data_IF_228868960684
#
_entry.id   IF_228868960684
#
_cell.length_a   1.000
_cell.length_b   1.000
_cell.length_c   1.000
_cell.angle_alpha   90.00
_cell.angle_beta   90.00
_cell.angle_gamma   90.00
#
_symmetry.space_group_name_H-M   'P 1'
#
loop_
_entity.id
_entity.type
_entity.pdbx_description
1 polymer ?
#
# COMPACT_ATOMS: atom_id res chain seq x y z
N UNK A 1 -34.08 -94.58 39.16
CA UNK A 1 -35.29 -93.75 38.66
C UNK A 1 -34.74 -92.15 39.01
N UNK A 2 -33.09 -92.08 39.37
CA UNK A 2 -32.86 -90.53 39.69
C UNK A 2 -31.73 -89.79 38.75
N UNK A 3 -30.89 -90.86 37.31
CA UNK A 3 -30.00 -90.43 36.79
C UNK A 3 -30.82 -89.84 35.19
N UNK A 4 -31.89 -90.05 35.37
CA UNK A 4 -32.63 -89.33 34.30
C UNK A 4 -33.23 -87.81 34.65
N UNK A 5 -33.69 -87.84 35.26
CA UNK A 5 -34.41 -86.05 35.86
C UNK A 5 -32.95 -85.10 36.13
N UNK A 6 -32.03 -85.96 36.60
CA UNK A 6 -30.64 -84.62 36.47
C UNK A 6 -29.89 -84.47 34.94
N UNK A 7 -29.99 -85.23 34.32
CA UNK A 7 -30.13 -84.61 33.12
C UNK A 7 -30.21 -83.68 32.40
N UNK A 8 -31.96 -83.78 32.00
CA UNK A 8 -32.63 -82.84 32.15
C UNK A 8 -32.90 -80.81 32.37
N UNK A 9 -32.28 -81.24 33.76
CA UNK A 9 -32.28 -79.84 34.62
C UNK A 9 -30.91 -79.33 33.68
N UNK A 10 -29.49 -80.00 33.61
CA UNK A 10 -28.50 -79.06 33.31
C UNK A 10 -28.31 -78.86 31.54
N UNK A 11 -28.96 -79.65 30.82
CA UNK A 11 -29.03 -79.34 29.41
C UNK A 11 -30.39 -77.78 29.60
N UNK A 12 -31.40 -77.83 30.31
CA UNK A 12 -31.99 -76.93 30.47
C UNK A 12 -31.15 -75.90 31.10
N UNK A 13 -30.57 -75.32 32.38
CA UNK A 13 -29.75 -74.11 32.40
C UNK A 13 -28.67 -73.84 31.26
N UNK A 14 -27.92 -75.18 30.76
CA UNK A 14 -26.87 -74.76 29.75
C UNK A 14 -27.53 -74.07 28.52
N UNK A 15 -28.81 -74.37 27.96
CA UNK A 15 -29.17 -73.46 26.97
C UNK A 15 -30.01 -72.32 27.40
N UNK A 16 -30.23 -72.23 28.38
CA UNK A 16 -30.71 -70.84 28.86
C UNK A 16 -29.41 -69.82 29.02
N UNK A 17 -27.76 -70.49 29.43
CA UNK A 17 -26.89 -69.46 29.83
C UNK A 17 -26.33 -68.99 28.26
N UNK A 18 -26.33 -70.43 27.10
CA UNK A 18 -25.91 -70.18 25.96
C UNK A 18 -27.24 -69.00 24.95
N UNK A 19 -28.48 -68.86 25.10
CA UNK A 19 -28.79 -68.16 24.58
C UNK A 19 -28.69 -66.68 25.45
N UNK A 20 -28.43 -66.15 26.87
CA UNK A 20 -28.32 -65.07 27.47
C UNK A 20 -27.36 -64.73 26.59
N UNK A 21 -25.97 -65.66 26.89
CA UNK A 21 -25.00 -65.26 26.48
C UNK A 21 -24.81 -64.60 24.61
N UNK A 22 -25.88 -65.23 23.95
CA UNK A 22 -26.08 -64.79 22.33
C UNK A 22 -26.54 -63.48 22.31
N UNK A 23 -27.60 -63.24 23.50
CA UNK A 23 -28.45 -61.66 23.55
C UNK A 23 -27.63 -60.45 23.97
N UNK A 24 -26.89 -61.10 25.13
CA UNK A 24 -25.75 -59.89 25.06
C UNK A 24 -24.86 -59.28 24.14
N UNK A 25 -24.37 -60.71 23.25
CA UNK A 25 -23.77 -60.52 22.18
C UNK A 25 -24.05 -59.61 20.91
N UNK A 26 -25.67 -59.85 20.74
CA UNK A 26 -26.15 -59.16 19.85
C UNK A 26 -26.10 -57.92 19.97
N UNK A 27 -26.81 -57.97 21.30
CA UNK A 27 -26.75 -55.66 21.91
C UNK A 27 -25.47 -55.27 21.80
N UNK A 28 -24.46 -56.35 22.11
CA UNK A 28 -23.12 -55.26 22.32
C UNK A 28 -22.86 -54.95 20.83
N UNK A 29 -22.66 -55.53 20.04
CA UNK A 29 -22.55 -55.71 18.69
C UNK A 29 -23.35 -54.50 17.69
N UNK A 30 -25.39 -54.14 18.25
CA UNK A 30 -25.82 -53.14 17.83
C UNK A 30 -25.20 -51.92 18.04
N UNK A 31 -24.59 -52.10 19.73
CA UNK A 31 -24.25 -50.49 20.41
C UNK A 31 -22.94 -50.03 19.87
N UNK A 32 -22.02 -50.88 19.42
CA UNK A 32 -20.52 -50.67 18.68
C UNK A 32 -20.81 -50.24 17.44
N UNK A 33 -21.73 -50.50 16.57
CA UNK A 33 -22.11 -50.12 15.14
C UNK A 33 -23.39 -49.41 15.26
N UNK A 34 -24.10 -48.86 16.36
CA UNK A 34 -24.64 -47.08 16.33
C UNK A 34 -23.37 -46.13 16.73
N UNK A 35 -22.65 -46.56 17.33
CA UNK A 35 -21.44 -45.79 18.28
C UNK A 35 -20.52 -45.44 16.95
N UNK A 36 -20.21 -46.48 15.80
CA UNK A 36 -19.51 -46.29 14.79
C UNK A 36 -19.99 -45.29 13.81
N UNK A 37 -21.16 -45.37 13.59
CA UNK A 37 -22.19 -44.69 13.24
C UNK A 37 -22.42 -43.08 13.98
N UNK A 38 -22.60 -42.83 14.77
CA UNK A 38 -22.38 -41.60 15.81
C UNK A 38 -21.57 -40.69 14.82
N UNK A 39 -19.92 -41.48 15.74
CA UNK A 39 -18.55 -41.42 15.31
C UNK A 39 -18.14 -41.27 13.95
N UNK A 40 -18.63 -41.58 13.39
CA UNK A 40 -18.85 -41.34 11.32
C UNK A 40 -19.49 -40.17 11.29
N UNK A 41 -20.47 -39.45 11.88
CA UNK A 41 -21.44 -38.38 11.71
C UNK A 41 -20.68 -36.97 12.21
N UNK A 42 -20.03 -37.46 13.32
CA UNK A 42 -19.15 -36.48 13.74
C UNK A 42 -17.73 -35.89 13.09
N UNK A 43 -17.45 -36.63 12.63
CA UNK A 43 -15.92 -36.84 11.62
C UNK A 43 -16.68 -35.60 10.30
N UNK A 44 -17.41 -36.36 9.88
CA UNK A 44 -17.98 -35.97 8.59
C UNK A 44 -18.69 -34.14 8.97
N UNK A 45 -19.43 -33.67 10.08
CA UNK A 45 -19.37 -32.77 10.49
C UNK A 45 -18.31 -31.64 11.09
N UNK A 46 -17.64 -32.44 11.53
CA UNK A 46 -16.07 -31.45 11.84
C UNK A 46 -15.46 -31.09 10.40
N UNK A 47 -15.28 -31.81 9.62
CA UNK A 47 -14.34 -31.70 8.09
C UNK A 47 -15.43 -30.68 7.43
N UNK A 48 -16.63 -30.76 7.89
CA UNK A 48 -17.87 -29.78 6.94
C UNK A 48 -17.17 -28.45 7.57
N UNK A 49 -17.18 -28.32 9.03
CA UNK A 49 -17.35 -27.17 9.63
C UNK A 49 -15.96 -26.20 9.49
N UNK A 50 -14.85 -27.31 9.42
CA UNK A 50 -13.19 -26.65 9.00
C UNK A 50 -13.24 -26.03 7.24
N UNK A 51 -14.08 -27.02 6.83
CA UNK A 51 -14.26 -26.51 5.40
C UNK A 51 -15.56 -25.20 5.09
N UNK A 52 -15.96 -25.17 5.53
CA UNK A 52 -16.95 -23.74 5.80
C UNK A 52 -15.99 -22.64 6.24
N UNK A 53 -15.30 -22.91 7.47
CA UNK A 53 -14.46 -22.02 7.90
C UNK A 53 -13.11 -21.44 7.16
N UNK A 54 -12.63 -22.36 6.24
CA UNK A 54 -11.93 -21.96 5.39
C UNK A 54 -12.25 -21.47 4.22
N UNK A 55 -13.74 -21.57 4.13
CA UNK A 55 -14.23 -20.64 2.92
C UNK A 55 -14.33 -19.35 3.05
N UNK A 56 -15.14 -19.22 4.61
CA UNK A 56 -15.35 -18.09 5.29
C UNK A 56 -14.11 -16.67 5.54
N UNK A 57 -12.96 -17.29 5.73
CA UNK A 57 -11.76 -16.97 6.18
C UNK A 57 -11.48 -16.53 4.65
N UNK A 58 -11.18 -16.92 3.20
CA UNK A 58 -10.66 -17.06 1.85
C UNK A 58 -11.62 -16.01 1.24
N UNK A 59 -13.21 -15.81 1.92
CA UNK A 59 -14.12 -14.43 1.27
C UNK A 59 -13.69 -13.20 2.10
N UNK A 60 -13.82 -13.49 3.69
CA UNK A 60 -13.36 -12.30 4.73
C UNK A 60 -12.01 -11.68 3.99
N UNK A 61 -10.80 -12.43 3.61
CA UNK A 61 -9.59 -12.11 2.84
C UNK A 61 -9.32 -11.54 1.63
N UNK A 62 -10.72 -11.64 0.82
CA UNK A 62 -10.72 -11.34 -0.85
C UNK A 62 -11.76 -10.04 -0.25
N UNK A 63 -12.41 -9.99 0.13
CA UNK A 63 -13.26 -8.87 0.91
C UNK A 63 -12.51 -7.48 1.44
N UNK A 64 -11.53 -7.94 2.41
CA UNK A 64 -10.44 -7.11 2.84
C UNK A 64 -9.43 -6.40 1.82
N UNK A 65 -9.23 -7.57 0.54
CA UNK A 65 -8.49 -6.54 -0.48
C UNK A 65 -9.63 -5.79 -1.34
N UNK A 66 -10.72 -5.68 -1.66
CA UNK A 66 -11.57 -4.78 -2.30
C UNK A 66 -12.17 -3.18 -1.67
N UNK A 67 -12.17 -3.93 -0.51
CA UNK A 67 -11.81 -2.20 1.14
C UNK A 67 -11.07 -1.66 0.28
N UNK A 68 -9.77 -2.32 0.80
CA UNK A 68 -8.35 -1.76 1.04
C UNK A 68 -8.19 -0.94 -0.31
N UNK A 69 -8.40 -1.39 -1.54
CA UNK A 69 -8.69 -0.61 -2.86
C UNK A 69 -9.76 1.15 -2.67
N UNK A 70 -10.93 0.41 -2.23
CA UNK A 70 -11.45 1.94 -2.32
C UNK A 70 -11.20 3.01 -0.91
N UNK A 71 -10.70 2.45 0.22
CA UNK A 71 -9.91 3.05 0.96
C UNK A 71 -8.80 3.96 0.37
N UNK A 72 -8.44 3.38 -0.64
CA UNK A 72 -7.02 4.07 -1.48
C UNK A 72 -7.42 4.56 -2.13
N UNK A 73 -8.62 4.68 -3.24
CA UNK A 73 -8.86 5.59 -4.14
C UNK A 73 -9.57 6.82 -3.15
N UNK A 74 -9.99 6.84 -2.36
CA UNK A 74 -10.47 7.96 -1.19
C UNK A 74 -9.23 8.33 -0.62
N UNK A 75 -7.92 8.43 -0.58
CA UNK A 75 -7.06 8.82 -0.28
C UNK A 75 -5.96 8.96 -1.06
N UNK A 76 -6.10 8.65 -2.67
CA UNK A 76 -5.37 8.80 -3.87
C UNK A 76 -4.82 10.69 -3.34
N UNK A 77 -3.46 10.50 -3.84
CA UNK A 77 -2.37 12.21 -3.47
C UNK A 77 -1.83 12.01 -4.87
N UNK A 78 -1.91 13.38 -5.23
CA UNK A 78 -1.60 13.77 -6.80
C UNK A 78 -0.78 15.15 -6.75
N UNK A 79 0.46 15.04 -6.17
CA UNK A 79 1.38 16.06 -6.80
C UNK A 79 2.02 16.54 -8.16
N UNK A 80 1.18 18.18 -8.11
CA UNK A 80 1.86 18.30 -9.58
C UNK A 80 2.75 19.94 -9.15
N UNK A 81 3.72 20.02 -10.64
CA UNK A 81 3.84 21.33 -9.99
C UNK A 81 3.73 21.94 -10.96
N UNK A 82 3.54 23.26 -10.34
CA UNK A 82 2.52 24.01 -11.33
C UNK A 82 4.19 25.79 -11.28
N UNK A 83 4.13 26.47 -12.13
CA UNK A 83 4.66 27.22 -12.39
C UNK A 83 3.72 28.52 -12.44
N UNK A 84 3.94 29.68 -11.85
CA UNK A 84 3.38 30.96 -12.23
C UNK A 84 4.25 31.98 -12.47
N UNK A 85 4.24 32.54 -13.53
CA UNK A 85 5.31 33.41 -14.18
C UNK A 85 4.43 34.87 -14.83
N UNK A 86 5.60 35.64 -14.63
CA UNK A 86 5.28 36.93 -15.48
C UNK A 86 6.17 37.78 -15.74
N UNK A 87 5.99 39.02 -17.07
CA UNK A 87 7.73 39.07 -17.32
C UNK A 87 6.88 40.36 -17.92
N UNK A 88 6.28 41.28 -17.24
CA UNK A 88 5.61 42.66 -18.36
C UNK A 88 6.73 44.21 -17.86
N UNK A 89 6.58 45.30 -18.61
CA UNK A 89 7.18 46.08 -18.42
C UNK A 89 7.26 46.57 -16.73
N UNK A 90 6.11 46.42 -15.93
CA UNK A 90 5.51 46.58 -14.77
C UNK A 90 6.02 45.56 -13.90
N UNK A 91 5.38 44.81 -13.79
CA UNK A 91 6.37 43.71 -12.78
C UNK A 91 7.01 42.45 -13.51
N UNK A 92 7.61 41.88 -12.67
CA UNK A 92 8.34 40.80 -13.06
C UNK A 92 8.15 39.89 -11.82
N UNK A 93 7.92 38.31 -12.07
CA UNK A 93 8.18 37.29 -10.70
C UNK A 93 8.10 35.83 -11.82
N UNK A 94 7.99 35.20 -10.73
CA UNK A 94 8.64 33.52 -10.84
C UNK A 94 8.53 32.89 -9.71
N UNK A 95 7.07 31.79 -9.83
CA UNK A 95 7.22 31.34 -8.28
C UNK A 95 6.76 29.68 -9.00
N UNK A 96 7.11 28.33 -8.70
CA UNK A 96 7.86 27.34 -8.80
C UNK A 96 7.03 27.15 -7.32
N UNK A 97 6.11 26.08 -7.39
CA UNK A 97 4.94 25.23 -6.56
C UNK A 97 4.90 24.24 -6.97
N UNK A 98 4.83 22.96 -5.65
CA UNK A 98 4.17 21.45 -5.60
C UNK A 98 2.65 21.80 -5.56
N UNK A 99 1.54 21.73 -5.67
CA UNK A 99 0.15 21.61 -5.69
C UNK A 99 -0.38 20.18 -5.32
N UNK A 100 -0.39 19.80 -4.08
CA UNK A 100 -1.41 18.47 -4.33
C UNK A 100 -2.87 18.37 -4.54
N UNK A 101 -3.22 18.06 -5.92
CA UNK A 101 -4.77 17.96 -6.26
C UNK A 101 -5.67 17.40 -6.15
N UNK A 102 -4.84 15.94 -5.49
CA UNK A 102 -5.44 14.94 -4.77
C UNK A 102 -5.96 14.92 -3.47
N UNK A 103 -6.73 13.42 -2.82
CA UNK A 103 -7.87 14.10 -1.77
C UNK A 103 -7.10 13.51 -0.54
N UNK A 104 -5.96 13.03 -1.10
CA UNK A 104 -5.05 12.35 -0.12
C UNK A 104 -3.83 13.36 0.66
N UNK A 105 -3.56 12.79 1.70
CA UNK A 105 -2.40 14.11 2.07
C UNK A 105 -0.51 12.80 1.79
N UNK A 106 -0.09 14.38 0.54
CA UNK A 106 1.55 13.94 0.32
C UNK A 106 2.06 13.01 0.92
N UNK A 107 3.30 12.35 1.50
CA UNK A 107 4.54 12.66 2.40
C UNK A 107 5.26 12.62 1.18
N UNK A 108 6.38 14.11 1.05
CA UNK A 108 7.21 14.07 0.03
C UNK A 108 8.74 13.42 0.75
N UNK A 109 9.02 13.03 -0.26
CA UNK A 109 10.54 11.99 0.29
C UNK A 109 11.79 12.81 -0.18
N UNK A 110 11.66 13.86 -1.14
CA UNK A 110 12.76 14.23 -2.03
C UNK A 110 12.57 14.79 -3.01
N UNK A 111 13.16 15.89 -3.74
CA UNK A 111 13.00 16.50 -5.01
C UNK A 111 14.53 16.67 -5.62
N UNK A 112 14.33 16.31 -6.67
CA UNK A 112 15.75 16.50 -7.04
C UNK A 112 15.59 17.94 -8.51
N UNK A 113 16.54 18.74 -8.73
CA UNK A 113 16.72 19.81 -9.34
C UNK A 113 17.84 19.35 -10.88
N UNK A 114 17.33 19.06 -11.46
CA UNK A 114 18.45 18.95 -12.61
C UNK A 114 18.28 20.13 -13.63
N UNK A 115 19.66 20.43 -13.82
CA UNK A 115 20.21 21.86 -14.91
C UNK A 115 21.02 21.32 -15.67
N UNK A 116 20.72 21.67 -17.05
CA UNK A 116 21.55 21.22 -18.24
C UNK A 116 22.73 20.12 -18.16
N UNK A 117 21.87 18.67 -17.46
CA UNK A 117 22.70 17.80 -17.23
C UNK A 117 22.92 17.73 -16.08
N UNK A 118 23.17 18.27 -15.24
CA UNK A 118 24.06 18.31 -14.01
C UNK A 118 22.88 17.93 -12.75
N UNK A 119 23.28 17.04 -11.88
CA UNK A 119 22.38 17.58 -10.53
C UNK A 119 22.83 18.44 -9.67
N UNK A 120 21.56 19.16 -9.50
CA UNK A 120 21.74 20.57 -8.30
C UNK A 120 21.76 20.03 -6.79
N UNK A 121 21.99 20.53 -6.17
CA UNK A 121 22.93 20.14 -4.40
C UNK A 121 20.95 20.72 -3.88
N UNK A 122 20.88 21.73 -4.31
CA UNK A 122 20.07 23.02 -3.85
C UNK A 122 19.58 24.32 -4.74
N UNK A 123 18.54 24.88 -4.43
CA UNK A 123 18.37 26.53 -5.16
C UNK A 123 19.34 26.86 -5.34
N UNK A 124 19.85 27.22 -4.01
CA UNK A 124 21.40 28.27 -3.85
C UNK A 124 22.40 28.48 -5.15
N UNK A 125 22.94 26.71 -5.12
CA UNK A 125 23.64 26.72 -5.95
C UNK A 125 23.41 26.68 -7.26
N UNK A 126 22.08 26.42 -7.57
CA UNK A 126 21.45 26.71 -8.89
C UNK A 126 21.46 28.59 -8.77
N UNK A 127 20.98 28.46 -8.53
CA UNK A 127 20.44 30.57 -8.18
C UNK A 127 22.31 31.13 -8.80
N UNK A 128 22.59 30.30 -8.19
CA UNK A 128 24.57 31.55 -8.71
C UNK A 128 25.09 30.60 -9.73
N UNK A 129 24.94 29.53 -10.48
CA UNK A 129 25.06 29.33 -11.84
C UNK A 129 24.24 30.39 -12.79
N UNK A 130 22.75 31.00 -12.27
CA UNK A 130 22.24 31.56 -12.98
C UNK A 130 22.43 32.98 -12.89
N UNK A 131 22.88 33.67 -11.40
CA UNK A 131 23.77 35.01 -11.02
C UNK A 131 24.80 34.84 -9.76
N UNK A 132 25.61 35.09 -9.93
CA UNK A 132 26.71 35.21 -8.71
C UNK A 132 26.40 36.22 -7.40
N UNK A 133 25.56 37.14 -7.92
CA UNK A 133 25.21 38.05 -6.76
C UNK A 133 23.90 38.02 -6.34
N UNK A 134 23.19 36.99 -6.61
CA UNK A 134 21.60 36.68 -5.65
C UNK A 134 21.55 36.13 -4.30
N UNK A 135 21.04 36.56 -3.61
CA UNK A 135 20.90 36.62 -2.42
C UNK A 135 19.25 35.62 -1.68
N UNK A 136 19.37 34.47 -0.98
CA UNK A 136 18.30 34.11 -0.46
C UNK A 136 17.88 35.26 0.35
N UNK A 137 16.24 35.01 -0.04
CA UNK A 137 15.43 36.22 0.82
C UNK A 137 15.20 38.06 0.55
N UNK A 138 16.57 37.91 -0.30
CA UNK A 138 16.46 39.43 -1.30
C UNK A 138 16.06 39.41 -2.40
N UNK A 139 16.92 38.30 -3.39
CA UNK A 139 16.68 37.93 -4.66
C UNK A 139 15.54 37.04 -4.93
N UNK A 140 15.50 36.41 -3.68
CA UNK A 140 14.70 34.98 -4.20
C UNK A 140 14.47 33.83 -2.75
N UNK A 141 13.15 33.09 -3.05
CA UNK A 141 12.89 32.37 -1.72
C UNK A 141 13.06 30.81 -2.18
N UNK A 142 13.37 30.44 -1.07
CA UNK A 142 12.63 28.94 -1.09
C UNK A 142 12.04 28.46 0.25
N UNK A 143 11.46 26.84 -0.22
CA UNK A 143 10.92 26.33 0.59
C UNK A 143 11.40 25.04 1.29
N UNK A 144 11.83 24.32 2.59
CA UNK A 144 12.01 22.56 1.97
C UNK A 144 10.87 21.84 1.94
N UNK A 145 11.42 20.45 1.10
CA UNK A 145 10.33 20.23 0.94
C UNK A 145 11.06 18.78 1.27
N UNK A 146 11.91 18.38 1.81
CA UNK A 146 12.14 16.95 2.31
C UNK A 146 11.05 16.97 3.59
N UNK A 147 11.04 15.62 3.84
CA UNK A 147 10.07 14.99 4.96
C UNK A 147 8.78 15.81 5.27
N UNK A 148 8.34 16.67 4.38
CA UNK A 148 7.02 17.49 3.85
C UNK A 148 5.82 17.32 3.70
N UNK A 149 4.57 17.16 4.42
CA UNK A 149 3.52 16.32 4.53
C UNK A 149 2.59 17.81 3.50
N UNK A 150 2.74 17.07 2.56
CA UNK A 150 1.36 18.34 1.73
C UNK A 150 0.20 17.85 2.16
N UNK A 151 -0.76 18.74 2.82
CA UNK A 151 -1.97 18.23 2.91
C UNK A 151 -3.21 18.31 1.63
N UNK A 152 -4.29 17.91 1.35
CA UNK A 152 -4.88 18.02 0.05
C UNK A 152 -5.10 19.25 -0.20
N UNK A 153 -5.31 19.81 -1.33
CA UNK A 153 -5.10 21.33 -1.92
C UNK A 153 -4.12 22.09 -1.34
N UNK A 154 -3.62 21.84 -0.63
CA UNK A 154 -2.13 22.40 -0.20
C UNK A 154 -1.08 22.94 -0.99
N UNK A 155 -0.32 23.87 -1.26
CA UNK A 155 0.30 24.56 -2.29
C UNK A 155 1.74 25.13 -1.81
N UNK A 156 2.95 24.31 -2.00
CA UNK A 156 4.08 24.47 -1.44
C UNK A 156 4.77 25.02 -2.29
N UNK A 157 5.54 26.55 -2.00
CA UNK A 157 6.33 27.22 -2.56
C UNK A 157 7.69 26.58 -2.54
N UNK A 158 8.06 25.63 -3.57
CA UNK A 158 9.80 25.23 -3.59
C UNK A 158 10.54 26.53 -4.21
N UNK A 159 10.31 27.28 -4.99
CA UNK A 159 11.53 28.60 -5.43
C UNK A 159 10.58 29.90 -6.11
N UNK A 160 10.72 30.60 -5.20
CA UNK A 160 9.80 32.08 -6.02
C UNK A 160 11.08 33.48 -5.90
N UNK A 161 11.37 33.87 -7.26
CA UNK A 161 11.68 35.66 -7.11
C UNK A 161 10.64 36.64 -7.87
N UNK A 162 11.17 37.65 -7.39
CA UNK A 162 10.54 38.85 -8.60
C UNK A 162 11.93 39.71 -8.79
N UNK A 163 13.11 39.64 -8.91
CA UNK A 163 13.98 40.12 -9.43
C UNK A 163 14.59 39.83 -11.08
N UNK A 164 14.19 40.96 -11.72
CA UNK A 164 13.43 40.43 -13.65
C UNK A 164 14.43 39.98 -13.62
N UNK A 165 16.01 40.39 -13.59
CA UNK A 165 17.03 39.37 -14.18
C UNK A 165 17.06 37.65 -13.81
N UNK A 166 16.60 37.59 -12.73
CA UNK A 166 16.62 36.47 -12.67
C UNK A 166 15.67 35.62 -13.32
N UNK A 167 14.09 36.44 -13.04
CA UNK A 167 12.91 35.73 -13.50
C UNK A 167 12.86 35.46 -15.16
N UNK A 168 13.62 36.33 -15.51
CA UNK A 168 14.46 36.12 -17.40
C UNK A 168 15.11 34.84 -17.49
N UNK A 169 16.17 34.99 -16.84
CA UNK A 169 16.96 34.04 -17.17
C UNK A 169 16.45 32.49 -16.43
N UNK A 170 15.43 32.52 -15.47
CA UNK A 170 15.00 30.95 -15.91
C UNK A 170 13.89 30.84 -16.49
N UNK A 171 12.65 32.06 -16.91
CA UNK A 171 11.72 31.22 -17.97
C UNK A 171 12.47 31.28 -19.33
N UNK A 172 13.66 31.32 -19.20
CA UNK A 172 14.26 30.52 -20.89
C UNK A 172 14.84 29.48 -20.32
N UNK A 173 15.49 29.68 -19.75
CA UNK A 173 15.80 28.21 -18.72
C UNK A 173 14.78 27.06 -18.87
N UNK A 174 13.13 27.55 -18.31
CA UNK A 174 12.11 26.63 -18.19
C UNK A 174 12.14 26.56 -19.59
N UNK A 175 11.92 27.33 -20.34
CA UNK A 175 11.33 27.22 -21.87
C UNK A 175 12.28 26.26 -22.75
N UNK A 176 13.43 26.42 -22.34
CA UNK A 176 14.51 25.21 -23.70
C UNK A 176 14.09 23.91 -23.11
N UNK A 177 13.55 23.33 -21.86
CA UNK A 177 13.74 22.53 -21.12
C UNK A 177 15.14 22.28 -20.88
N UNK A 178 15.94 22.94 -20.01
CA UNK A 178 16.76 23.09 -19.62
C UNK A 178 16.82 22.82 -17.98
N UNK A 179 15.38 23.17 -17.26
CA UNK A 179 15.50 23.01 -16.26
C UNK A 179 14.48 21.35 -15.82
N UNK A 180 15.12 20.51 -15.29
CA UNK A 180 14.27 19.12 -14.80
C UNK A 180 14.24 19.37 -13.43
N UNK A 181 12.96 19.26 -13.07
CA UNK A 181 12.08 18.62 -11.62
C UNK A 181 11.55 17.15 -11.51
N UNK A 182 12.52 16.57 -10.56
CA UNK A 182 12.16 15.19 -10.60
C UNK A 182 11.90 14.87 -8.82
N UNK A 183 10.69 14.53 -8.47
CA UNK A 183 9.97 14.28 -7.32
C UNK A 183 9.40 13.32 -6.76
N UNK A 184 9.59 12.19 -5.40
CA UNK A 184 8.62 11.13 -5.22
C UNK A 184 8.44 11.45 -3.97
N UNK A 185 6.93 11.15 -3.94
CA UNK A 185 5.95 11.07 -2.17
C UNK A 185 5.17 9.89 -2.57
N UNK A 186 4.99 9.59 -0.95
CA UNK A 186 3.68 8.17 -0.92
C UNK A 186 3.03 8.83 -0.11
N UNK A 187 1.73 8.39 -0.10
CA UNK A 187 0.28 8.24 0.54
C UNK A 187 0.60 7.57 2.05
N UNK A 188 -0.43 7.82 2.91
CA UNK A 188 -0.34 7.85 4.55
C UNK A 188 0.19 6.15 4.41
N UNK A 189 -0.50 5.50 3.41
CA UNK A 189 -0.73 3.72 3.35
C UNK A 189 1.04 2.93 2.35
N UNK A 190 1.86 3.93 2.14
CA UNK A 190 2.95 3.72 1.78
C UNK A 190 2.97 3.50 0.24
N UNK A 191 1.77 3.31 -0.49
CA UNK A 191 1.73 3.21 -1.83
C UNK A 191 2.74 5.35 -1.85
N UNK A 192 3.72 4.27 -3.13
CA UNK A 192 4.61 5.87 -3.94
C UNK A 192 4.76 5.76 -5.13
N UNK A 193 4.62 7.07 -5.42
CA UNK A 193 4.90 7.94 -7.19
C UNK A 193 6.08 8.82 -6.90
N UNK A 194 6.64 8.37 -8.15
CA UNK A 194 7.69 9.00 -8.96
C UNK A 194 7.22 9.99 -9.63
N UNK A 195 7.33 11.14 -9.83
CA UNK A 195 7.53 12.08 -11.25
C UNK A 195 9.19 11.78 -12.14
N UNK A 196 9.60 11.14 -13.00
CA UNK A 196 10.60 11.05 -13.30
C UNK A 196 11.51 12.54 -14.28
N UNK A 197 12.95 12.99 -14.13
CA UNK A 197 12.81 13.93 -14.97
C UNK A 197 12.61 13.83 -16.72
N UNK A 198 12.48 14.60 -17.65
CA UNK A 198 12.12 14.53 -18.56
C UNK A 198 12.59 13.50 -19.67
N UNK A 199 12.30 12.35 -20.35
CA UNK A 199 13.09 11.79 -20.79
C UNK A 199 13.16 11.84 -22.14
N UNK A 200 14.59 11.49 -23.35
CA UNK A 200 14.47 11.74 -24.41
C UNK A 200 12.76 12.04 -25.20
N UNK A 201 11.67 11.32 -25.04
CA UNK A 201 10.56 11.46 -25.73
C UNK A 201 9.65 12.28 -25.15
N UNK A 202 10.25 13.32 -23.89
CA UNK A 202 9.63 14.57 -23.35
C UNK A 202 8.55 13.90 -22.25
N UNK A 203 8.41 12.32 -21.86
CA UNK A 203 6.89 12.05 -21.37
C UNK A 203 7.57 12.40 -19.74
N UNK A 204 6.78 13.10 -18.92
CA UNK A 204 7.02 13.29 -17.56
C UNK A 204 5.45 12.97 -16.91
N UNK A 205 5.28 11.32 -17.02
CA UNK A 205 4.25 11.34 -16.57
C UNK A 205 4.62 10.74 -15.17
N UNK A 206 3.72 10.55 -14.09
CA UNK A 206 3.42 10.15 -12.68
C UNK A 206 3.76 8.62 -13.16
N UNK A 207 4.76 7.89 -11.91
CA UNK A 207 4.57 7.11 -12.08
C UNK A 207 4.41 6.06 -10.79
N UNK A 208 3.39 4.71 -10.69
CA UNK A 208 3.62 4.38 -9.70
C UNK A 208 4.91 3.07 -9.00
N UNK A 209 5.63 3.43 -8.12
CA UNK A 209 6.77 2.46 -7.84
C UNK A 209 6.60 1.98 -6.57
N UNK A 210 7.44 0.96 -6.14
CA UNK A 210 7.12 0.38 -4.96
C UNK A 210 7.65 1.25 -3.76
N UNK A 211 9.09 1.68 -3.94
CA UNK A 211 9.34 2.27 -2.74
C UNK A 211 10.36 3.75 -3.68
N UNK A 212 10.57 4.71 -3.16
CA UNK A 212 11.21 5.95 -3.48
C UNK A 212 12.30 5.69 -3.23
N UNK A 213 13.18 6.34 -4.35
CA UNK A 213 14.76 6.11 -4.38
C UNK A 213 15.05 6.99 -3.22
N UNK A 214 16.12 6.23 -2.58
CA UNK A 214 17.24 6.67 -1.77
C UNK A 214 17.76 7.46 -2.29
N UNK A 215 18.06 8.65 -2.93
CA UNK A 215 18.75 9.55 -3.38
C UNK A 215 19.47 10.53 -2.45
N UNK A 216 20.10 9.85 -1.14
CA UNK A 216 20.52 10.40 -0.77
C UNK A 216 21.86 11.19 -0.73
N UNK A 217 22.54 10.94 -1.22
CA UNK A 217 23.71 11.84 -2.36
C UNK A 217 23.24 12.70 -3.09
N UNK A 218 22.02 12.62 -3.74
CA UNK A 218 21.69 13.76 -4.92
C UNK A 218 20.29 15.09 -4.36
N UNK A 219 19.63 13.75 -3.01
CA UNK A 219 18.75 14.72 -3.05
C UNK A 219 18.42 16.12 -2.50
N UNK A 220 17.74 17.10 -2.79
CA UNK A 220 17.43 18.49 -2.38
C UNK A 220 18.06 18.41 -0.92
N UNK A 221 18.16 19.38 -0.17
CA UNK A 221 18.11 19.70 1.22
C UNK A 221 17.59 20.95 1.49
#
# INVERSE_FOLDING_TARGET
MNDIENKNQDEHAQSIDVRESIDIKESIIEIENRFLKLASIQTILSVAAVFTGAIALYAALTESHAVRKQTAASVWPYVQTVINDTNTSESAYIKISLNNVGVGPAKMQGVLLHYKGEFMRDWDSFVRQLDDNAELGVTYGKSDVNDRVLAPEESLVIFQTSERKLVQRLQDTIYQGELGLSYCYCSIFDDCWLKPLPDSEGTQKIESIDQCPDNADDNFL
#
